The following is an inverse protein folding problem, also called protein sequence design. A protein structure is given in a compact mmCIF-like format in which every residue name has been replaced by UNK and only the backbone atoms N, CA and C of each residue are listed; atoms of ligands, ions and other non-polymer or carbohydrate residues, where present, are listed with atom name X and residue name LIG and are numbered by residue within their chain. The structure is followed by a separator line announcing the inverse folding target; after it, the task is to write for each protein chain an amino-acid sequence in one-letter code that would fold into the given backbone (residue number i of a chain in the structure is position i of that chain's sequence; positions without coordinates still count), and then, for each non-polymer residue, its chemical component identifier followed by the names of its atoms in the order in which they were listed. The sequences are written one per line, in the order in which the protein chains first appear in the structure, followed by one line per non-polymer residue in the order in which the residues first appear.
data_IF_880826446444
#
_entry.id   IF_880826446444
#
_cell.length_a   1.000
_cell.length_b   1.000
_cell.length_c   1.000
_cell.angle_alpha   90.00
_cell.angle_beta   90.00
_cell.angle_gamma   90.00
#
_symmetry.space_group_name_H-M   'P 1'
#
loop_
_entity.id
_entity.type
_entity.pdbx_description
1 polymer ?
#
# COMPACT_ATOMS: atom_id res chain seq x y z
N UNK A 1 26.11 -5.31 6.04
CA UNK A 1 27.35 -5.10 6.43
C UNK A 1 27.11 -3.18 7.19
N UNK A 2 27.83 -3.12 8.18
CA UNK A 2 28.15 -1.84 8.49
C UNK A 2 29.45 -1.38 8.13
N UNK A 3 29.07 0.43 7.51
CA UNK A 3 30.29 1.00 7.14
C UNK A 3 30.37 2.31 7.87
N UNK A 4 31.57 3.13 8.46
CA UNK A 4 31.62 3.91 9.62
C UNK A 4 30.98 5.12 8.76
N UNK A 5 30.57 5.71 7.41
CA UNK A 5 30.33 7.06 7.17
C UNK A 5 28.82 6.59 6.00
N UNK A 6 28.39 7.02 6.37
CA UNK A 6 27.12 7.89 4.64
C UNK A 6 27.81 7.77 3.20
N UNK A 7 29.27 8.22 3.35
CA UNK A 7 29.83 8.27 2.23
C UNK A 7 30.28 6.51 1.77
N UNK A 8 30.97 6.21 2.52
CA UNK A 8 31.00 4.92 2.02
C UNK A 8 29.76 4.21 1.57
N UNK A 9 28.75 3.63 2.20
CA UNK A 9 27.64 3.39 1.42
C UNK A 9 27.25 3.52 -0.10
N UNK A 10 27.89 5.11 -0.04
CA UNK A 10 27.59 5.41 -1.20
C UNK A 10 29.10 5.25 -2.87
N UNK A 11 30.02 4.64 -1.79
CA UNK A 11 31.13 3.88 -2.90
C UNK A 11 31.06 2.68 -3.67
N UNK A 12 31.23 2.79 -4.58
CA UNK A 12 31.11 1.45 -5.67
C UNK A 12 31.63 0.39 -4.92
N UNK A 13 33.14 0.33 -4.84
CA UNK A 13 34.05 -0.95 -4.13
C UNK A 13 33.06 -1.32 -3.25
N UNK A 14 32.42 -1.05 -2.27
CA UNK A 14 31.53 -0.96 -0.83
C UNK A 14 30.36 -1.64 -1.56
N UNK A 15 29.88 -1.40 -2.08
CA UNK A 15 28.63 -1.65 -2.70
C UNK A 15 29.14 -3.03 -3.83
N UNK A 16 30.19 -3.39 -4.54
CA UNK A 16 30.43 -4.23 -5.01
C UNK A 16 30.71 -5.49 -4.21
N UNK A 17 31.46 -5.06 -2.55
CA UNK A 17 31.19 -6.20 -1.78
C UNK A 17 30.22 -6.46 -1.26
N UNK A 18 29.18 -5.56 -0.99
CA UNK A 18 27.72 -5.95 -0.30
C UNK A 18 26.93 -6.98 -1.11
N UNK A 19 27.00 -7.04 -2.74
CA UNK A 19 26.72 -7.87 -3.53
C UNK A 19 27.29 -9.04 -3.45
N UNK A 20 28.93 -8.99 -3.59
CA UNK A 20 29.60 -10.60 -3.21
C UNK A 20 29.26 -11.29 -2.37
N UNK A 21 29.17 -10.79 -0.75
CA UNK A 21 28.78 -11.47 -0.16
C UNK A 21 27.21 -11.78 0.29
N UNK A 22 26.39 -10.95 -0.33
CA UNK A 22 25.35 -11.46 -0.54
C UNK A 22 24.91 -13.14 -1.36
N UNK A 23 25.91 -12.71 -2.55
CA UNK A 23 25.97 -14.36 -3.88
C UNK A 23 26.42 -15.53 -3.18
N UNK A 24 27.70 -14.80 -2.02
CA UNK A 24 28.88 -15.75 -1.42
C UNK A 24 27.96 -16.53 -0.09
N UNK A 25 26.93 -15.64 0.36
CA UNK A 25 26.26 -16.29 1.43
C UNK A 25 25.30 -17.30 0.38
N UNK A 26 24.22 -17.17 -0.37
CA UNK A 26 23.25 -17.94 -0.74
C UNK A 26 24.23 -18.98 -1.52
N UNK A 27 25.27 -19.06 -2.71
CA UNK A 27 25.94 -19.69 -2.82
C UNK A 27 26.77 -20.94 -2.09
N UNK A 28 26.39 -20.37 -0.70
CA UNK A 28 27.52 -21.32 0.44
C UNK A 28 26.09 -22.17 1.57
N UNK A 29 24.79 -21.51 1.12
CA UNK A 29 24.05 -22.16 2.11
C UNK A 29 23.41 -23.77 0.91
N UNK A 30 23.83 -24.52 1.68
CA UNK A 30 23.56 -26.26 1.48
C UNK A 30 22.44 -26.82 1.88
N UNK A 31 22.21 -26.72 3.63
CA UNK A 31 20.76 -27.05 4.01
C UNK A 31 19.89 -26.03 3.30
N UNK A 32 18.88 -26.70 2.73
CA UNK A 32 17.76 -26.35 2.10
C UNK A 32 15.91 -26.76 3.00
N UNK A 33 16.74 -27.59 4.66
CA UNK A 33 15.71 -28.10 5.20
C UNK A 33 15.14 -26.93 6.26
N UNK A 34 16.00 -26.00 6.38
CA UNK A 34 15.30 -25.17 7.03
C UNK A 34 14.89 -23.87 6.16
N UNK A 35 13.56 -22.75 6.81
CA UNK A 35 13.34 -21.94 5.86
C UNK A 35 14.08 -20.48 6.00
N UNK A 36 14.49 -20.54 7.04
CA UNK A 36 15.53 -19.65 7.17
C UNK A 36 16.79 -19.30 8.32
N UNK A 37 17.87 -19.31 7.80
CA UNK A 37 19.25 -19.74 8.25
C UNK A 37 19.83 -18.29 8.86
N UNK A 38 20.20 -18.51 9.62
CA UNK A 38 21.23 -16.76 10.09
C UNK A 38 22.59 -17.48 10.43
N UNK A 39 23.35 -16.57 9.83
CA UNK A 39 24.97 -16.04 9.94
C UNK A 39 25.06 -15.10 10.53
N UNK A 40 25.55 -15.11 12.11
CA UNK A 40 26.27 -13.88 12.57
C UNK A 40 27.22 -13.52 11.73
N UNK A 41 28.25 -12.92 12.82
CA UNK A 41 30.01 -12.11 12.36
C UNK A 41 30.39 -12.77 12.14
N UNK A 42 30.33 -14.28 12.53
CA UNK A 42 31.46 -15.15 12.66
C UNK A 42 31.84 -16.07 11.56
N UNK A 43 30.28 -16.46 11.42
CA UNK A 43 29.95 -17.47 10.80
C UNK A 43 30.20 -16.76 9.28
N UNK A 44 29.37 -15.68 9.55
CA UNK A 44 29.38 -15.00 7.75
C UNK A 44 31.15 -14.59 7.38
N UNK A 45 32.26 -14.35 8.51
CA UNK A 45 33.45 -14.40 8.48
C UNK A 45 34.20 -15.48 8.06
N UNK A 46 33.90 -16.48 8.29
CA UNK A 46 34.56 -17.68 7.70
C UNK A 46 34.55 -17.95 6.18
N UNK A 47 32.98 -17.67 6.08
CA UNK A 47 32.46 -18.13 4.53
C UNK A 47 33.88 -18.33 3.23
N UNK A 48 33.76 -18.82 2.57
CA UNK A 48 34.45 -18.57 1.54
C UNK A 48 33.73 -17.82 0.38
N UNK A 49 34.89 -17.07 -0.21
CA UNK A 49 34.45 -15.62 -1.64
C UNK A 49 34.06 -16.93 -2.91
N UNK A 50 33.31 -16.30 -2.88
CA UNK A 50 33.02 -17.02 -4.50
C UNK A 50 33.78 -16.81 -5.65
N UNK A 51 34.56 -16.05 -5.70
CA UNK A 51 35.50 -16.03 -6.89
C UNK A 51 36.55 -16.09 -6.43
N UNK A 52 37.01 -16.36 -5.41
CA UNK A 52 38.10 -17.46 -4.47
C UNK A 52 38.07 -17.97 -3.86
N UNK A 53 37.77 -18.85 -3.64
CA UNK A 53 37.80 -20.32 -2.72
C UNK A 53 38.64 -20.36 -1.70
N UNK A 54 39.66 -20.13 -1.80
CA UNK A 54 41.05 -19.80 -1.33
C UNK A 54 40.84 -18.26 0.18
N UNK A 55 40.19 -17.61 -0.27
CA UNK A 55 40.07 -16.74 0.67
C UNK A 55 38.50 -16.70 1.34
N UNK A 56 38.48 -16.24 2.25
CA UNK A 56 37.28 -15.88 3.52
C UNK A 56 36.34 -14.78 2.90
N UNK A 57 35.65 -14.42 3.36
CA UNK A 57 34.51 -13.23 3.34
C UNK A 57 35.24 -11.72 4.36
N UNK A 58 35.89 -12.26 5.54
CA UNK A 58 36.60 -11.40 6.06
C UNK A 58 37.62 -10.94 5.05
N UNK A 59 38.61 -11.55 4.53
CA UNK A 59 39.55 -11.06 3.83
C UNK A 59 39.14 -10.39 2.51
N UNK A 60 38.06 -10.47 1.87
CA UNK A 60 37.68 -9.75 1.13
C UNK A 60 37.51 -8.09 1.45
N UNK A 61 36.46 -8.20 2.95
CA UNK A 61 36.17 -7.26 3.53
C UNK A 61 37.13 -6.32 3.59
N UNK A 62 38.40 -7.14 4.52
CA UNK A 62 39.56 -6.61 4.80
C UNK A 62 40.17 -5.47 3.37
N UNK A 63 40.55 -6.19 2.67
CA UNK A 63 41.01 -5.78 1.21
C UNK A 63 39.67 -4.51 0.66
N UNK A 64 38.64 -4.25 0.72
CA UNK A 64 37.13 -3.50 0.71
C UNK A 64 38.25 -2.20 1.44
N UNK A 65 38.06 -2.51 2.89
CA UNK A 65 38.50 -1.47 3.66
C UNK A 65 39.84 -0.68 3.51
N UNK A 66 41.22 -1.65 3.22
CA UNK A 66 42.41 -0.97 2.46
C UNK A 66 41.82 -0.04 1.25
N UNK A 67 41.10 -0.53 0.50
CA UNK A 67 40.94 0.27 -0.65
C UNK A 67 39.83 1.72 -0.61
N UNK A 68 38.86 1.99 0.77
CA UNK A 68 38.07 2.66 1.00
C UNK A 68 38.90 3.62 1.64
N UNK A 69 39.75 3.03 2.46
CA UNK A 69 40.29 3.82 3.51
C UNK A 69 39.08 4.23 4.89
N UNK A 70 38.23 3.72 4.89
CA UNK A 70 37.26 3.15 6.18
C UNK A 70 36.76 2.15 7.13
N UNK A 71 36.14 2.22 8.13
CA UNK A 71 35.49 1.01 8.72
C UNK A 71 34.41 0.39 7.87
N UNK A 72 34.56 -0.81 7.40
CA UNK A 72 33.81 -1.82 7.25
C UNK A 72 33.63 -3.19 8.00
N UNK A 73 32.69 -3.49 8.24
CA UNK A 73 32.36 -4.68 9.20
C UNK A 73 31.06 -5.49 8.88
N UNK A 74 31.58 -6.63 8.85
CA UNK A 74 30.47 -7.91 8.62
C UNK A 74 29.82 -8.04 10.09
N UNK A 75 28.45 -7.87 9.60
CA UNK A 75 27.49 -7.80 10.81
C UNK A 75 26.72 -9.47 11.21
N UNK A 76 25.91 -9.35 9.97
CA UNK A 76 24.93 -10.74 10.30
C UNK A 76 24.46 -10.78 8.47
N UNK A 77 24.26 -12.02 8.53
CA UNK A 77 23.75 -12.44 7.28
C UNK A 77 22.35 -13.47 7.36
N UNK A 78 20.70 -13.38 6.07
CA UNK A 78 20.18 -14.31 6.42
C UNK A 78 19.74 -14.69 5.49
N UNK A 79 19.47 -16.30 5.13
CA UNK A 79 19.06 -16.60 4.00
C UNK A 79 17.63 -17.40 4.34
N UNK A 80 17.06 -17.29 3.27
CA UNK A 80 15.56 -17.32 3.18
C UNK A 80 15.74 -18.66 2.48
N UNK A 81 15.03 -19.91 2.49
CA UNK A 81 14.91 -20.71 1.91
C UNK A 81 13.54 -21.04 1.42
N UNK A 82 13.10 -21.74 0.07
CA UNK A 82 11.66 -21.34 -0.79
C UNK A 82 11.55 -22.61 -1.04
N UNK A 83 10.38 -23.18 -0.64
CA UNK A 83 9.63 -24.30 -1.48
C UNK A 83 8.70 -24.02 -2.63
N UNK A 84 9.22 -25.16 -3.65
CA UNK A 84 8.10 -25.04 -4.90
C UNK A 84 6.80 -24.13 -5.01
N UNK A 85 6.27 -24.06 -3.43
CA UNK A 85 4.65 -23.60 -3.46
C UNK A 85 4.82 -21.83 -2.84
N UNK A 86 5.98 -21.46 -2.76
CA UNK A 86 6.07 -20.56 -2.52
C UNK A 86 6.68 -19.58 -3.00
N UNK A 87 6.39 -18.21 -3.05
CA UNK A 87 6.83 -17.05 -3.91
C UNK A 87 7.19 -15.90 -2.68
N UNK A 88 8.48 -15.30 -3.73
CA UNK A 88 9.75 -14.03 -2.46
C UNK A 88 9.30 -13.01 -3.28
N UNK A 89 8.77 -12.00 -2.57
CA UNK A 89 9.13 -10.57 -2.90
C UNK A 89 9.50 -9.83 -2.13
N UNK A 90 10.80 -9.21 -2.71
CA UNK A 90 11.57 -8.24 -2.30
C UNK A 90 11.86 -6.52 -2.50
N UNK A 91 11.96 -5.63 -1.59
CA UNK A 91 11.46 -4.56 -1.48
C UNK A 91 13.07 -3.76 -1.62
N UNK A 92 13.59 -2.46 -1.65
CA UNK A 92 14.00 -1.44 -1.18
C UNK A 92 14.18 -0.38 -1.92
N UNK A 93 13.66 0.57 -0.21
CA UNK A 93 13.27 1.83 -0.39
C UNK A 93 14.84 2.72 -0.91
N UNK A 94 14.78 3.99 -1.50
CA UNK A 94 15.64 4.51 -1.90
C UNK A 94 16.58 3.63 -2.35
N UNK A 95 16.64 3.05 -3.78
CA UNK A 95 17.71 2.32 -4.40
C UNK A 95 18.71 2.92 -5.00
N UNK A 96 19.82 2.50 -4.68
CA UNK A 96 20.97 3.24 -5.55
C UNK A 96 21.20 2.28 -6.71
N UNK A 97 21.39 2.68 -7.95
CA UNK A 97 20.70 2.01 -9.12
C UNK A 97 22.28 2.06 -9.43
N UNK A 98 22.92 0.33 -9.66
CA UNK A 98 24.22 0.79 -10.12
C UNK A 98 23.77 -0.58 -11.28
N UNK A 99 24.69 -0.05 -12.60
CA UNK A 99 24.74 -1.22 -13.76
C UNK A 99 25.58 -2.28 -13.56
N UNK A 100 26.23 -2.25 -12.42
CA UNK A 100 26.96 -3.65 -12.24
C UNK A 100 26.68 -4.51 -11.46
N UNK A 101 25.25 -4.52 -10.33
CA UNK A 101 24.70 -5.83 -9.73
C UNK A 101 23.80 -5.87 -10.10
N UNK A 102 24.17 -6.77 -11.03
CA UNK A 102 22.44 -6.75 -12.24
C UNK A 102 21.64 -7.87 -10.80
N UNK A 103 22.03 -8.84 -9.78
CA UNK A 103 21.19 -9.72 -8.87
C UNK A 103 21.10 -9.05 -7.84
N UNK A 104 21.67 -8.04 -7.28
CA UNK A 104 21.78 -7.42 -5.52
C UNK A 104 21.00 -5.99 -5.43
N UNK A 105 19.82 -6.07 -4.80
CA UNK A 105 19.02 -5.02 -4.78
C UNK A 105 19.85 -4.28 -3.36
N UNK A 106 19.76 -3.23 -3.84
CA UNK A 106 20.14 -2.33 -2.39
C UNK A 106 19.93 -1.05 -2.17
N UNK A 107 19.53 -0.50 -0.75
CA UNK A 107 18.72 1.08 -0.26
C UNK A 107 19.09 1.30 1.04
N UNK A 108 17.93 1.96 1.74
CA UNK A 108 17.88 2.57 2.75
C UNK A 108 17.06 1.32 3.93
N UNK A 109 16.30 1.30 3.06
CA UNK A 109 15.11 0.26 3.85
C UNK A 109 15.07 -0.94 3.28
N UNK A 110 14.96 -2.54 3.17
CA UNK A 110 14.93 -3.49 2.58
C UNK A 110 13.17 -4.40 3.64
N UNK A 111 12.51 -5.05 2.45
CA UNK A 111 11.39 -5.69 2.72
C UNK A 111 11.48 -7.02 1.80
N UNK A 112 11.06 -7.95 2.61
CA UNK A 112 11.76 -9.60 1.55
C UNK A 112 10.09 -10.29 2.40
N UNK A 113 9.56 -10.53 1.30
CA UNK A 113 7.83 -11.16 1.99
C UNK A 113 7.67 -12.28 1.11
N UNK A 114 7.75 -13.24 2.08
CA UNK A 114 6.90 -14.70 1.56
C UNK A 114 6.08 -15.12 1.62
N UNK A 115 4.83 -15.85 0.66
CA UNK A 115 3.59 -16.10 0.61
C UNK A 115 3.61 -17.32 -0.11
N UNK A 116 2.69 -18.06 0.42
CA UNK A 116 2.13 -19.21 0.10
C UNK A 116 0.53 -19.14 -0.17
N UNK A 117 0.39 -19.86 -1.85
CA UNK A 117 -1.16 -20.17 -1.81
C UNK A 117 -1.62 -21.11 -0.93
N UNK A 118 -2.96 -20.32 -0.95
CA UNK A 118 -3.69 -21.17 0.45
C UNK A 118 -4.86 -21.80 -0.76
N UNK A 119 -4.72 -23.22 -1.07
CA UNK A 119 -5.30 -24.29 -1.99
C UNK A 119 -5.04 -24.60 -3.17
N UNK A 120 -4.84 -25.31 -3.66
CA UNK A 120 -4.47 -25.82 -4.87
C UNK A 120 -5.84 -26.43 -5.85
N UNK A 121 -7.34 -26.40 -5.55
CA UNK A 121 -8.67 -26.84 -5.92
C UNK A 121 -9.15 -25.52 -7.14
N UNK A 122 -8.32 -24.49 -7.21
CA UNK A 122 -8.54 -23.96 -8.32
C UNK A 122 -7.38 -23.78 -9.56
N UNK A 123 -7.39 -24.51 -10.64
CA UNK A 123 -6.70 -24.62 -11.41
C UNK A 123 -7.16 -23.77 -12.44
N UNK A 124 -7.46 -23.14 -13.41
CA UNK A 124 -6.97 -23.15 -14.32
C UNK A 124 -6.80 -21.49 -15.07
N UNK A 125 -5.50 -21.13 -15.27
CA UNK A 125 -4.88 -19.97 -16.12
C UNK A 125 -4.86 -18.66 -15.60
N UNK A 126 -3.81 -17.88 -15.93
CA UNK A 126 -3.74 -16.46 -15.47
C UNK A 126 -2.86 -15.82 -14.24
N UNK A 127 -3.28 -16.85 -13.06
CA UNK A 127 -2.26 -15.63 -11.65
C UNK A 127 -0.98 -16.01 -11.29
N UNK A 128 -0.45 -16.47 -11.82
CA UNK A 128 0.92 -16.02 -12.41
C UNK A 128 1.30 -14.81 -12.44
N UNK A 129 0.96 -13.96 -13.59
CA UNK A 129 0.98 -12.78 -13.79
C UNK A 129 0.92 -11.84 -12.72
N UNK A 130 -0.65 -12.62 -12.26
CA UNK A 130 -1.21 -11.60 -10.84
C UNK A 130 -0.13 -11.59 -9.96
N UNK A 131 0.50 -12.27 -9.25
CA UNK A 131 1.04 -12.84 -7.85
C UNK A 131 2.46 -11.94 -8.54
N UNK A 132 2.87 -12.08 -9.48
CA UNK A 132 3.84 -11.11 -10.06
C UNK A 132 3.76 -9.62 -10.26
N UNK A 133 2.43 -8.92 -10.53
CA UNK A 133 2.12 -7.77 -10.99
C UNK A 133 2.32 -7.20 -9.49
N UNK A 134 1.06 -8.20 -8.51
CA UNK A 134 1.20 -7.50 -6.95
C UNK A 134 2.03 -7.43 -6.21
N UNK A 135 3.07 -8.16 -6.68
CA UNK A 135 4.78 -8.14 -6.16
C UNK A 135 5.21 -6.89 -6.29
N UNK A 136 5.58 -6.64 -7.86
CA UNK A 136 6.20 -5.47 -8.42
C UNK A 136 5.11 -4.06 -7.64
N UNK A 137 3.85 -4.35 -8.25
CA UNK A 137 2.89 -2.94 -7.59
C UNK A 137 3.16 -2.68 -5.96
N UNK A 138 3.66 -3.74 -5.30
CA UNK A 138 3.81 -3.37 -3.92
C UNK A 138 4.92 -3.12 -3.48
N UNK A 139 6.20 -3.55 -4.45
CA UNK A 139 7.59 -3.44 -4.41
C UNK A 139 8.29 -1.82 -4.87
N UNK A 140 7.17 -1.29 -5.63
CA UNK A 140 7.55 0.01 -6.78
C UNK A 140 6.79 1.07 -5.73
N UNK A 141 6.26 0.72 -4.78
CA UNK A 141 5.73 2.25 -3.92
C UNK A 141 6.79 3.07 -3.11
N UNK A 142 6.68 4.39 -3.77
CA UNK A 142 7.22 5.47 -2.62
C UNK A 142 5.86 5.80 -2.01
N UNK A 143 6.20 6.10 -0.85
CA UNK A 143 4.93 6.84 0.11
C UNK A 143 5.61 7.93 0.44
N UNK A 144 4.57 9.19 -0.14
CA UNK A 144 5.12 10.60 0.04
C UNK A 144 4.64 10.51 1.49
N UNK A 145 5.49 11.63 2.22
CA UNK A 145 4.65 12.66 3.36
C UNK A 145 3.61 13.14 2.86
N UNK A 146 2.62 13.53 3.45
CA UNK A 146 1.37 14.43 3.81
C UNK A 146 2.42 15.88 3.33
N UNK A 147 1.75 17.15 2.52
CA UNK A 147 2.62 17.90 2.92
C UNK A 147 1.36 19.03 3.87
N UNK A 148 2.08 19.51 4.85
CA UNK A 148 1.37 20.21 5.53
C UNK A 148 1.57 21.70 5.00
N UNK A 149 0.23 22.28 4.56
CA UNK A 149 0.04 23.60 4.05
C UNK A 149 0.94 24.59 5.24
N UNK A 150 2.03 25.11 4.45
CA UNK A 150 3.07 25.98 5.05
C UNK A 150 2.36 27.08 6.30
N UNK A 151 1.20 27.95 6.29
CA UNK A 151 0.70 28.84 6.98
C UNK A 151 0.78 28.46 8.46
N UNK A 152 0.52 26.86 8.53
CA UNK A 152 -0.03 26.25 9.63
C UNK A 152 0.90 25.49 10.99
N UNK A 153 2.35 25.59 10.02
CA UNK A 153 3.13 24.73 10.54
C UNK A 153 3.43 25.22 12.53
N UNK A 154 3.81 25.92 12.28
CA UNK A 154 3.62 27.01 13.77
C UNK A 154 2.70 26.93 14.70
N UNK A 155 0.74 27.01 14.09
CA UNK A 155 -0.09 27.30 14.90
C UNK A 155 -1.05 26.83 14.84
N UNK A 156 -1.54 25.67 15.40
CA UNK A 156 -2.84 25.39 15.07
C UNK A 156 -3.53 26.30 14.78
N UNK A 157 -4.74 25.37 13.73
CA UNK A 157 -6.16 26.17 13.94
C UNK A 157 -7.08 25.64 14.20
N UNK A 158 -7.97 26.61 14.92
CA UNK A 158 -9.87 25.57 15.22
C UNK A 158 -10.63 25.13 14.14
N UNK A 159 -11.27 24.81 14.78
CA UNK A 159 -11.93 23.08 13.78
C UNK A 159 -12.96 24.60 12.79
N UNK A 160 -13.61 25.26 13.72
CA UNK A 160 -14.17 26.26 13.28
C UNK A 160 -14.07 26.92 11.74
N UNK A 161 -12.54 27.81 11.97
CA UNK A 161 -11.85 28.66 11.04
C UNK A 161 -11.22 27.57 9.66
N UNK A 162 -11.08 25.95 10.06
CA UNK A 162 -10.73 25.27 8.88
C UNK A 162 -12.23 24.83 8.44
N UNK A 163 -13.31 25.14 8.96
CA UNK A 163 -14.72 24.90 7.89
C UNK A 163 -14.93 25.51 7.03
N UNK A 164 -14.50 27.06 7.92
CA UNK A 164 -15.29 28.25 7.00
C UNK A 164 -14.35 28.46 5.85
N UNK A 165 -12.75 28.26 5.84
CA UNK A 165 -12.03 28.36 4.88
C UNK A 165 -12.42 27.32 3.85
N UNK A 166 -12.70 25.84 4.02
CA UNK A 166 -12.41 24.72 3.34
C UNK A 166 -14.05 25.31 1.89
N UNK A 167 -14.95 25.91 2.88
CA UNK A 167 -16.07 25.97 2.01
C UNK A 167 -15.81 26.85 0.71
N UNK A 168 -14.63 27.69 0.99
CA UNK A 168 -14.35 28.57 0.01
C UNK A 168 -13.57 28.19 -1.16
N UNK A 169 -12.65 26.93 -0.95
CA UNK A 169 -11.61 26.36 -1.54
C UNK A 169 -11.99 25.66 -2.45
N UNK A 170 -11.06 26.10 -3.58
CA UNK A 170 -10.79 24.99 -5.03
C UNK A 170 -10.22 23.90 -4.75
N UNK A 171 -9.14 23.72 -3.30
CA UNK A 171 -8.49 22.73 -3.50
C UNK A 171 -8.67 21.77 -2.10
N UNK A 172 -9.39 20.56 -2.12
CA UNK A 172 -9.55 20.26 -0.23
C UNK A 172 -8.57 19.52 0.37
N UNK A 173 -8.74 19.79 1.66
CA UNK A 173 -7.52 20.07 2.73
C UNK A 173 -8.88 18.94 3.83
N UNK A 174 -7.39 17.77 4.46
CA UNK A 174 -8.10 17.54 5.29
C UNK A 174 -7.26 18.10 7.00
N UNK A 175 -8.21 18.19 7.72
CA UNK A 175 -7.88 18.90 9.31
C UNK A 175 -7.69 17.79 10.15
N UNK A 176 -6.42 17.68 10.70
CA UNK A 176 -5.47 16.90 11.96
C UNK A 176 -5.41 17.27 12.94
N UNK A 177 -6.43 17.62 13.84
CA UNK A 177 -5.78 18.18 15.18
C UNK A 177 -5.85 19.64 15.13
N UNK A 178 -5.93 20.40 14.30
CA UNK A 178 -5.18 21.45 14.11
C UNK A 178 -4.28 22.26 13.11
N UNK A 179 -4.17 20.68 12.31
CA UNK A 179 -2.98 21.30 10.89
C UNK A 179 -4.20 20.28 10.13
N UNK A 180 -3.59 21.70 9.07
CA UNK A 180 -4.57 21.35 7.17
C UNK A 180 -3.14 20.49 6.57
N UNK A 181 -3.99 19.98 5.63
CA UNK A 181 -3.15 18.75 4.74
C UNK A 181 -3.70 18.45 3.33
N UNK A 182 -2.98 19.43 2.50
CA UNK A 182 -3.82 19.35 0.68
C UNK A 182 -4.24 17.86 0.49
N UNK A 183 -5.15 17.91 0.03
CA UNK A 183 -5.51 16.41 -0.63
C UNK A 183 -5.18 16.15 -1.45
N UNK A 184 -4.33 15.30 -2.32
CA UNK A 184 -3.60 15.10 -3.52
C UNK A 184 -5.14 15.42 -4.81
N UNK A 185 -4.52 15.81 -5.87
CA UNK A 185 -6.06 16.16 -6.93
C UNK A 185 -6.29 14.33 -7.38
N UNK A 186 -7.78 14.25 -7.13
CA UNK A 186 -8.54 13.24 -7.59
C UNK A 186 -8.14 13.48 -9.30
N UNK A 187 -7.70 11.56 -8.99
CA UNK A 187 -7.75 11.09 -11.01
C UNK A 187 -9.30 10.90 -11.22
N UNK A 188 -9.28 10.87 -12.99
CA UNK A 188 -10.67 11.08 -13.37
C UNK A 188 -10.99 9.46 -13.19
N UNK A 189 -10.15 8.83 -13.01
CA UNK A 189 -10.63 6.95 -12.86
C UNK A 189 -10.58 6.72 -11.36
N UNK A 190 -10.29 7.52 -10.21
CA UNK A 190 -11.03 7.70 -8.87
C UNK A 190 -12.19 7.59 -8.94
N UNK A 191 -12.62 8.63 -9.58
CA UNK A 191 -14.01 9.22 -9.08
C UNK A 191 -14.89 8.43 -10.31
N UNK A 192 -14.27 7.61 -10.99
CA UNK A 192 -15.12 6.98 -12.20
C UNK A 192 -15.30 5.12 -11.07
N UNK A 193 -14.51 5.21 -10.72
CA UNK A 193 -14.40 3.97 -10.13
C UNK A 193 -15.13 4.11 -9.18
N UNK A 194 -15.28 5.10 -8.09
CA UNK A 194 -16.29 5.21 -7.08
C UNK A 194 -17.83 5.42 -7.38
N UNK A 195 -18.13 5.99 -8.83
CA UNK A 195 -19.13 5.90 -9.29
C UNK A 195 -19.62 4.58 -9.74
N UNK A 196 -18.96 3.83 -10.28
CA UNK A 196 -19.66 2.33 -10.28
C UNK A 196 -19.95 1.44 -9.30
N UNK A 197 -19.10 1.72 -8.40
CA UNK A 197 -19.26 1.47 -7.17
C UNK A 197 -20.37 1.49 -6.05
N UNK A 198 -20.96 2.79 -6.31
CA UNK A 198 -21.96 3.51 -5.87
C UNK A 198 -23.33 2.75 -6.87
N UNK A 199 -23.57 2.97 -8.05
CA UNK A 199 -24.15 1.99 -8.67
C UNK A 199 -24.94 0.66 -8.12
N UNK A 200 -23.53 -0.16 -8.10
CA UNK A 200 -23.55 -1.64 -7.43
C UNK A 200 -24.34 -1.40 -6.39
N UNK A 201 -23.63 -0.66 -5.25
CA UNK A 201 -24.72 -0.78 -3.87
C UNK A 201 -26.38 0.08 -4.38
N UNK A 202 -26.82 0.82 -4.75
CA UNK A 202 -27.71 0.97 -5.35
C UNK A 202 -28.49 0.08 -5.49
N UNK A 203 -28.01 -0.64 -6.70
CA UNK A 203 -29.19 -1.32 -7.36
C UNK A 203 -29.52 -2.94 -6.41
N UNK A 204 -28.65 -2.79 -5.05
CA UNK A 204 -29.03 -3.51 -4.19
C UNK A 204 -30.42 -3.15 -3.07
N UNK A 205 -30.86 -2.45 -3.16
CA UNK A 205 -31.63 -1.19 -2.89
C UNK A 205 -31.73 -1.91 -1.11
N UNK A 206 -30.45 -1.55 -0.67
CA UNK A 206 -30.03 -2.02 0.84
C UNK A 206 -30.90 -1.25 2.10
N UNK A 207 -32.06 -1.61 2.57
CA UNK A 207 -33.11 -0.82 3.55
C UNK A 207 -32.56 0.44 4.37
N UNK A 208 -32.48 1.29 4.84
CA UNK A 208 -32.15 2.32 5.51
C UNK A 208 -30.33 2.29 5.62
N UNK A 209 -30.14 2.67 4.09
CA UNK A 209 -28.80 2.92 3.95
C UNK A 209 -28.42 4.37 2.63
N UNK A 210 -27.84 5.16 3.03
CA UNK A 210 -27.90 6.36 2.02
C UNK A 210 -26.32 6.58 1.76
N UNK A 211 -26.50 6.38 0.39
CA UNK A 211 -24.87 6.77 0.10
C UNK A 211 -24.57 8.29 0.11
N UNK A 212 -23.47 9.09 0.76
CA UNK A 212 -23.19 9.92 1.36
C UNK A 212 -22.46 10.77 -0.15
N UNK A 213 -22.65 12.27 -0.07
CA UNK A 213 -21.87 12.74 -1.44
C UNK A 213 -20.81 12.43 -1.36
N UNK A 214 -19.77 12.55 -2.34
CA UNK A 214 -18.53 12.46 -2.51
C UNK A 214 -17.41 12.82 -1.98
N UNK A 215 -17.88 14.26 -1.60
CA UNK A 215 -17.39 15.16 -0.95
C UNK A 215 -17.26 15.67 0.74
N UNK A 216 -18.55 14.49 0.96
CA UNK A 216 -18.73 14.37 2.41
C UNK A 216 -17.43 14.33 3.50
N UNK A 217 -17.45 14.95 4.10
CA UNK A 217 -16.34 15.57 5.25
C UNK A 217 -16.95 14.39 6.68
N UNK A 218 -15.81 13.50 6.95
CA UNK A 218 -16.18 12.54 8.20
C UNK A 218 -15.04 13.42 9.29
N UNK A 219 -16.24 13.24 10.42
CA UNK A 219 -15.43 13.83 11.55
C UNK A 219 -15.14 12.54 12.68
N UNK A 220 -14.48 12.43 12.83
CA UNK A 220 -13.85 11.62 14.14
C UNK A 220 -14.41 11.83 15.43
N UNK A 221 -14.56 11.14 16.40
CA UNK A 221 -14.52 11.40 18.01
C UNK A 221 -12.83 12.48 18.72
N UNK A 222 -13.24 12.61 19.45
CA UNK A 222 -11.73 13.33 20.02
C UNK A 222 -10.39 12.36 20.01
N UNK A 223 -9.45 12.73 19.80
CA UNK A 223 -9.40 14.11 19.04
C UNK A 223 -9.79 14.18 17.57
N UNK A 224 -10.27 15.61 17.50
CA UNK A 224 -11.18 15.46 15.81
C UNK A 224 -10.61 15.73 14.85
N UNK A 225 -10.74 14.77 13.83
CA UNK A 225 -9.55 14.71 12.46
C UNK A 225 -11.29 15.07 11.51
N UNK A 226 -10.94 15.48 10.34
CA UNK A 226 -11.99 16.03 9.66
C UNK A 226 -11.26 15.43 8.05
N UNK A 227 -11.78 14.25 7.29
CA UNK A 227 -11.12 13.42 6.71
C UNK A 227 -12.37 13.10 5.68
N UNK A 228 -11.65 12.89 4.04
CA UNK A 228 -12.56 13.30 2.79
C UNK A 228 -12.36 11.24 2.44
N UNK A 229 -13.50 10.60 2.93
CA UNK A 229 -13.69 9.58 2.21
C UNK A 229 -13.55 9.00 0.93
N UNK A 230 -13.26 7.88 0.00
CA UNK A 230 -13.88 7.55 -1.28
C UNK A 230 -15.03 7.33 -1.70
N UNK A 231 -15.59 6.53 -0.41
CA UNK A 231 -17.01 6.26 -0.38
C UNK A 231 -17.68 6.43 1.08
N UNK A 232 -18.74 6.87 1.56
CA UNK A 232 -19.19 6.51 2.52
C UNK A 232 -20.65 6.25 2.92
N UNK A 233 -21.10 5.52 3.33
CA UNK A 233 -22.40 4.70 3.95
C UNK A 233 -22.80 5.14 5.16
N UNK A 234 -24.16 5.84 5.45
CA UNK A 234 -24.39 6.23 6.96
C UNK A 234 -26.15 5.32 6.86
N UNK A 235 -26.67 4.88 7.56
CA UNK A 235 -27.84 4.91 7.85
C UNK A 235 -28.86 6.16 8.14
N UNK A 236 -28.00 7.90 8.28
CA UNK A 236 -29.11 8.70 8.30
C UNK A 236 -28.44 9.56 6.88
N UNK A 237 -29.96 9.67 6.24
CA UNK A 237 -29.58 10.55 5.21
C UNK A 237 -28.37 11.78 5.38
N UNK A 238 -28.09 12.53 4.37
CA UNK A 238 -27.26 13.62 4.46
C UNK A 238 -28.36 14.66 4.69
N UNK A 239 -28.28 15.57 5.57
CA UNK A 239 -28.49 16.87 5.77
C UNK A 239 -28.13 17.60 4.71
N UNK A 240 -29.14 18.14 3.42
CA UNK A 240 -28.93 18.68 2.49
C UNK A 240 -27.74 20.28 2.90
N UNK A 241 -27.84 20.29 4.49
CA UNK A 241 -26.97 21.73 4.58
C UNK A 241 -25.67 21.54 5.25
N UNK A 242 -25.37 19.84 5.29
CA UNK A 242 -24.24 19.25 6.13
C UNK A 242 -23.05 18.67 5.07
N UNK A 243 -22.53 19.19 4.73
CA UNK A 243 -21.47 18.32 3.95
C UNK A 243 -20.15 17.91 5.17
N UNK A 244 -20.99 17.39 6.45
CA UNK A 244 -20.27 16.71 7.31
C UNK A 244 -21.00 15.55 7.88
N UNK A 245 -20.35 14.35 8.08
CA UNK A 245 -20.96 13.06 9.21
C UNK A 245 -20.05 13.05 10.28
N UNK A 246 -20.76 12.59 11.29
CA UNK A 246 -20.37 12.12 12.71
C UNK A 246 -20.44 10.49 12.92
N UNK A 247 -22.04 9.83 11.85
CA UNK A 247 -21.91 8.30 12.08
C UNK A 247 -22.22 7.97 10.40
N UNK A 248 -20.90 7.53 9.69
CA UNK A 248 -20.82 6.81 8.70
C UNK A 248 -20.98 4.99 9.83
N UNK A 249 -21.21 3.79 9.03
CA UNK A 249 -21.76 2.54 9.36
C UNK A 249 -20.23 1.95 8.52
N UNK A 250 -20.20 2.63 7.01
CA UNK A 250 -19.23 1.87 6.22
C UNK A 250 -18.44 2.96 5.67
N UNK A 251 -17.25 2.74 5.96
CA UNK A 251 -16.28 3.76 5.01
C UNK A 251 -15.52 2.85 3.64
N UNK A 252 -15.50 3.23 2.26
CA UNK A 252 -14.73 2.76 1.74
C UNK A 252 -13.81 3.27 1.14
N UNK A 253 -12.58 2.91 1.17
CA UNK A 253 -10.96 3.73 0.43
C UNK A 253 -10.28 2.92 -0.71
N UNK A 254 -10.55 3.98 -1.80
CA UNK A 254 -9.54 3.71 -2.50
C UNK A 254 -8.07 3.86 -2.08
N UNK A 255 -7.18 2.71 -2.51
CA UNK A 255 -5.94 2.71 -2.54
C UNK A 255 -5.14 3.16 -3.45
N UNK A 256 -3.89 4.10 -3.26
CA UNK A 256 -3.04 4.34 -4.57
C UNK A 256 -1.74 3.84 -4.01
N UNK A 257 -0.71 4.08 -4.53
CA UNK A 257 0.64 4.09 -4.03
C UNK A 257 0.82 5.31 -3.12
N UNK A 258 0.57 6.38 -3.44
CA UNK A 258 0.46 7.30 -2.38
C UNK A 258 -0.46 7.53 -1.48
N UNK A 259 -1.36 7.35 -1.36
CA UNK A 259 -2.79 7.22 -0.09
C UNK A 259 -2.51 6.13 0.64
N UNK A 260 -2.08 5.22 0.49
CA UNK A 260 -1.99 4.04 1.11
C UNK A 260 -1.43 3.89 2.74
N UNK A 261 -0.59 4.41 2.68
CA UNK A 261 0.67 4.50 3.86
C UNK A 261 -0.25 5.71 5.32
N UNK A 262 -1.58 6.65 4.31
CA UNK A 262 -2.12 7.17 5.47
C UNK A 262 -3.26 6.48 5.77
N UNK A 263 -4.18 6.05 4.84
CA UNK A 263 -5.18 5.01 4.42
C UNK A 263 -5.62 4.25 5.56
N UNK A 264 -4.38 3.29 6.08
CA UNK A 264 -4.20 1.78 6.38
C UNK A 264 -3.33 2.04 7.65
N UNK A 265 -3.03 2.95 8.30
CA UNK A 265 -2.28 3.38 9.29
C UNK A 265 -3.05 4.72 10.14
N UNK A 266 -3.02 5.57 9.76
CA UNK A 266 -3.57 7.35 10.42
C UNK A 266 -5.34 6.97 10.56
N UNK A 267 -5.51 7.04 9.34
CA UNK A 267 -6.99 7.01 8.59
C UNK A 267 -7.53 5.78 9.56
N UNK A 268 -6.67 4.37 9.40
CA UNK A 268 -7.92 3.31 9.87
C UNK A 268 -7.94 3.43 11.39
N UNK A 269 -6.87 3.96 12.09
CA UNK A 269 -7.19 3.97 13.49
C UNK A 269 -8.36 5.03 14.14
N UNK A 270 -8.36 6.26 13.66
CA UNK A 270 -9.42 7.23 13.14
C UNK A 270 -10.34 6.38 13.30
N UNK A 271 -10.66 6.56 12.14
CA UNK A 271 -11.89 5.68 11.91
C UNK A 271 -12.69 4.83 12.63
N UNK A 272 -11.59 4.06 13.35
CA UNK A 272 -12.20 2.67 14.25
C UNK A 272 -12.87 2.99 15.34
N UNK A 273 -12.53 4.85 15.57
CA UNK A 273 -12.78 5.12 17.16
C UNK A 273 -14.62 5.53 16.92
N UNK A 274 -14.76 5.81 15.82
CA UNK A 274 -16.55 6.24 15.49
C UNK A 274 -16.85 4.91 15.66
N UNK A 275 -17.88 5.19 16.88
CA UNK A 275 -19.09 4.15 17.52
C UNK A 275 -19.87 3.42 16.48
N UNK A 276 -20.24 4.84 15.36
CA UNK A 276 -21.33 3.98 14.65
C UNK A 276 -20.37 2.94 13.38
N UNK A 277 -19.32 3.52 13.25
CA UNK A 277 -18.82 2.32 12.11
C UNK A 277 -18.28 0.54 12.46
N UNK A 278 -19.26 0.25 10.99
CA UNK A 278 -18.84 -1.14 11.37
C UNK A 278 -18.10 -1.55 10.21
N UNK A 279 -17.65 -1.09 9.32
CA UNK A 279 -17.00 -1.60 8.24
C UNK A 279 -16.00 -0.79 7.52
N UNK A 280 -14.97 -0.89 7.19
CA UNK A 280 -14.02 -0.17 6.41
C UNK A 280 -13.27 -1.20 5.53
N UNK A 281 -13.84 -0.83 4.25
CA UNK A 281 -13.23 -2.06 2.72
C UNK A 281 -11.88 -0.64 2.49
N UNK A 282 -11.11 -1.04 2.18
CA UNK A 282 -10.23 -0.82 1.67
C UNK A 282 -9.85 -1.68 0.06
N UNK A 283 -9.99 -0.96 -1.37
CA UNK A 283 -9.56 -1.64 -2.59
C UNK A 283 -8.46 -1.14 -3.09
N UNK A 284 -7.85 -1.61 -3.70
CA UNK A 284 -6.67 -1.27 -4.46
C UNK A 284 -6.88 -1.72 -5.81
N UNK A 285 -7.48 -0.75 -6.59
CA UNK A 285 -7.58 -1.40 -8.35
C UNK A 285 -6.89 -1.86 -8.82
N UNK A 286 -5.48 -0.97 -8.84
CA UNK A 286 -4.26 -1.64 -9.23
C UNK A 286 -3.96 -3.07 -8.79
N UNK A 287 -4.23 -3.66 -7.81
CA UNK A 287 -4.22 -4.97 -7.12
C UNK A 287 -5.18 -5.94 -7.44
N UNK A 288 -5.94 -5.20 -7.91
CA UNK A 288 -7.52 -5.36 -8.23
C UNK A 288 -7.70 -6.61 -6.58
N UNK A 289 -7.32 -6.06 -5.36
CA UNK A 289 -7.95 -6.89 -4.32
C UNK A 289 -8.49 -5.65 -3.28
N UNK A 290 -9.00 -6.55 -2.33
CA UNK A 290 -9.83 -6.11 -1.22
C UNK A 290 -9.34 -6.45 0.14
N UNK A 291 -9.21 -5.41 1.02
CA UNK A 291 -9.14 -5.94 2.46
C UNK A 291 -9.91 -5.00 3.41
N UNK A 292 -10.76 -5.75 4.60
CA UNK A 292 -12.26 -5.42 4.75
C UNK A 292 -12.17 -5.67 6.56
N UNK A 293 -12.14 -4.71 7.13
CA UNK A 293 -11.75 -4.85 9.00
C UNK A 293 -13.17 -4.34 9.08
N UNK A 294 -13.67 -5.63 9.85
CA UNK A 294 -14.93 -5.19 10.02
C UNK A 294 -15.45 -5.84 11.71
N UNK A 295 -16.61 -5.43 12.68
CA UNK A 295 -16.60 -5.31 14.07
C UNK A 295 -17.83 -5.79 14.17
N UNK A 296 -18.33 -6.67 15.08
CA UNK A 296 -20.13 -7.22 15.24
C UNK A 296 -20.08 -5.72 16.04
N UNK A 297 -21.37 -5.41 16.36
CA UNK A 297 -21.80 -4.39 17.18
C UNK A 297 -21.35 -4.35 18.46
N UNK A 298 -21.03 -5.40 18.97
CA UNK A 298 -21.06 -6.16 20.51
C UNK A 298 -19.98 -6.20 21.02
N UNK A 299 -18.49 -6.37 20.25
CA UNK A 299 -17.33 -6.42 20.37
C UNK A 299 -16.24 -5.68 20.18
N UNK A 300 -15.94 -4.91 20.96
CA UNK A 300 -14.70 -4.19 20.40
C UNK A 300 -13.69 -4.42 19.75
N UNK A 301 -13.73 -5.54 19.33
CA UNK A 301 -12.73 -6.21 18.62
C UNK A 301 -12.65 -6.13 16.82
N UNK A 302 -11.92 -5.32 16.14
CA UNK A 302 -11.94 -5.53 14.97
C UNK A 302 -11.01 -6.85 14.25
N UNK A 303 -12.05 -7.27 13.52
CA UNK A 303 -11.63 -8.72 12.47
C UNK A 303 -11.11 -8.32 10.85
N UNK A 304 -10.21 -8.84 10.51
CA UNK A 304 -9.70 -8.70 8.83
C UNK A 304 -9.92 -9.53 8.04
N UNK A 305 -10.33 -9.75 6.86
CA UNK A 305 -10.31 -10.32 5.79
C UNK A 305 -10.15 -9.70 4.49
N UNK A 306 -9.47 -10.43 3.59
CA UNK A 306 -8.89 -10.17 1.77
C UNK A 306 -9.80 -11.05 1.10
N UNK A 307 -10.03 -10.24 -0.02
CA UNK A 307 -10.63 -10.34 -0.87
C UNK A 307 -10.02 -9.98 -2.39
N UNK A 308 -10.19 -10.91 -3.21
CA UNK A 308 -9.79 -11.01 -4.78
C UNK A 308 -10.73 -10.47 -5.14
N UNK A 309 -10.46 -10.65 -6.79
CA UNK A 309 -11.08 -9.92 -8.02
C UNK A 309 -12.58 -10.49 -7.92
N UNK A 310 -13.17 -11.63 -7.97
CA UNK A 310 -13.95 -12.87 -8.25
C UNK A 310 -14.63 -12.81 -6.98
N UNK A 311 -14.01 -12.66 -5.66
CA UNK A 311 -14.57 -12.77 -4.32
C UNK A 311 -15.46 -11.73 -4.54
N UNK A 312 -16.76 -12.46 -3.75
CA UNK A 312 -18.34 -11.89 -2.80
C UNK A 312 -17.96 -10.55 -1.76
N UNK A 313 -17.67 -9.33 -1.59
CA UNK A 313 -17.15 -8.81 -0.32
C UNK A 313 -18.41 -8.48 -0.10
N UNK A 314 -18.64 -8.93 1.72
CA UNK A 314 -20.27 -8.72 2.18
C UNK A 314 -19.94 -6.77 2.56
N UNK A 315 -20.97 -6.55 2.18
CA UNK A 315 -21.03 -5.20 2.76
C UNK A 315 -21.88 -5.36 4.38
N UNK A 316 -21.44 -5.86 5.07
CA UNK A 316 -22.02 -5.56 6.71
C UNK A 316 -22.66 -6.59 6.52
N UNK A 317 -22.65 -7.34 8.07
CA UNK A 317 -23.54 -8.10 8.71
C UNK A 317 -25.04 -7.54 9.47
N UNK A 318 -24.21 -5.58 9.01
CA UNK A 318 -24.99 -4.88 10.03
C UNK A 318 -26.30 -3.82 9.06
N UNK A 319 -26.34 -4.39 7.92
CA UNK A 319 -27.44 -3.64 7.14
C UNK A 319 -28.23 -3.94 5.59
N UNK A 320 -28.10 -5.70 5.81
CA UNK A 320 -28.48 -6.36 5.09
C UNK A 320 -27.70 -6.90 3.58
N UNK A 321 -27.27 -8.15 4.07
CA UNK A 321 -26.83 -8.98 3.26
C UNK A 321 -26.41 -8.58 1.55
N UNK A 322 -25.92 -7.49 1.52
CA UNK A 322 -25.27 -6.61 0.41
C UNK A 322 -23.83 -6.96 0.13
N UNK A 323 -23.93 -7.29 -1.18
CA UNK A 323 -22.42 -7.42 -2.12
C UNK A 323 -22.03 -6.71 -2.67
N UNK A 324 -20.25 -6.66 -2.82
CA UNK A 324 -19.91 -6.33 -3.77
C UNK A 324 -18.77 -7.27 -4.52
N UNK A 325 -18.83 -7.50 -5.42
CA UNK A 325 -17.83 -8.15 -6.44
C UNK A 325 -17.31 -7.36 -7.35
N UNK A 326 -15.66 -6.93 -6.88
CA UNK A 326 -15.07 -5.93 -7.99
C UNK A 326 -15.11 -6.59 -9.68
N UNK A 327 -15.24 -7.04 -9.96
CA UNK A 327 -15.26 -7.87 -11.62
C UNK A 327 -15.90 -6.87 -11.77
N UNK A 328 -17.11 -7.10 -11.35
CA UNK A 328 -18.39 -6.43 -12.47
C UNK A 328 -17.41 -4.78 -12.44
N UNK A 329 -17.21 -4.00 -11.58
CA UNK A 329 -16.54 -2.37 -11.25
C UNK A 329 -16.19 -2.27 -12.44
N UNK A 330 -14.74 -3.18 -12.86
CA UNK A 330 -13.77 -3.17 -13.58
C UNK A 330 -14.80 -3.23 -14.93
N UNK A 331 -14.87 -4.38 -15.34
CA UNK A 331 -16.06 -4.84 -16.85
C UNK A 331 -16.66 -3.27 -17.14
N UNK A 332 -17.27 -2.60 -16.04
CA UNK A 332 -18.41 -1.47 -16.14
C UNK A 332 -17.42 -0.29 -16.52
N UNK A 333 -16.31 -0.04 -15.90
CA UNK A 333 -15.05 0.64 -15.90
C UNK A 333 -14.74 0.36 -17.92
N UNK A 334 -14.40 -0.84 -18.25
CA UNK A 334 -13.75 -0.95 -19.30
C UNK A 334 -14.96 -0.76 -20.56
N UNK A 335 -15.76 -0.92 -20.32
CA UNK A 335 -16.89 -0.90 -21.36
C UNK A 335 -17.03 0.46 -21.02
N UNK A 336 -17.45 1.24 -20.36
CA UNK A 336 -17.50 2.85 -20.75
C UNK A 336 -16.21 3.96 -20.89
N UNK A 337 -14.92 3.43 -20.92
CA UNK A 337 -14.40 3.90 -21.76
C UNK A 337 -14.07 3.10 -23.14
N UNK A 338 -14.33 2.20 -23.15
CA UNK A 338 -14.38 1.90 -24.99
C UNK A 338 -15.37 2.33 -25.94
N UNK A 339 -16.67 2.53 -25.19
CA UNK A 339 -17.77 3.53 -25.38
C UNK A 339 -17.34 4.91 -25.85
N UNK A 340 -16.67 5.77 -24.79
CA UNK A 340 -16.03 7.09 -25.38
C UNK A 340 -14.98 6.89 -26.03
N UNK A 341 -14.36 5.57 -26.99
CA UNK A 341 -13.28 5.72 -27.66
C UNK A 341 -14.08 5.37 -28.97
N UNK A 342 -15.26 4.59 -29.04
CA UNK A 342 -16.09 4.73 -30.12
C UNK A 342 -16.43 5.57 -30.23
N UNK A 343 -16.76 6.32 -29.34
CA UNK A 343 -17.97 7.84 -29.42
C UNK A 343 -16.83 9.03 -30.38
N UNK A 344 -15.63 9.01 -30.09
CA UNK A 344 -15.03 9.48 -30.45
C UNK A 344 -14.37 9.42 -31.62
N UNK A 345 -13.93 8.25 -32.17
CA UNK A 345 -13.68 7.71 -33.59
C UNK A 345 -14.68 7.76 -34.47
N UNK A 346 -16.04 7.74 -33.50
CA UNK A 346 -17.14 7.75 -35.42
C UNK A 346 -17.24 9.52 -35.10
N UNK A 347 -17.22 10.14 -34.42
CA UNK A 347 -17.32 11.76 -34.05
C UNK A 347 -16.04 12.36 -35.38
N UNK A 348 -14.96 11.40 -35.03
CA UNK A 348 -13.33 11.84 -36.12
C UNK A 348 -13.51 11.47 -37.34
N UNK A 349 -13.88 10.21 -38.04
CA UNK A 349 -14.66 10.01 -39.16
C UNK A 349 -15.94 10.78 -39.77
N UNK A 350 -16.49 11.03 -38.85
CA UNK A 350 -17.50 12.15 -39.45
C UNK A 350 -17.37 13.78 -39.98
N UNK A 351 -15.97 14.28 -39.08
CA UNK A 351 -15.16 15.46 -39.73
C UNK A 351 -14.15 15.06 -40.83
N UNK A 352 -14.05 14.03 -41.22
CA UNK A 352 -13.41 14.33 -42.28
C UNK A 352 -14.33 13.93 -43.51
#
# INVERSE_FOLDING_TARGET
INCETDFVAKNEKFQQLVSHVANSLIANQKDKSKEKVFYDKDALSTLPSLDDRSKTLADITALCVGSVGENVVLRRGIVFNINNNQLLASYCHGQINNASTDSCRMGKYGALVNYSQIDSTITNDSNDENASTLSSALLTRSYPLRTICQNNIQNPIELSTYLDQEDETSQLHEYLNGYIYALPSRESTHDLFVKHLSAQIEQQQIKNIHILPMDIRIQTPDPIYIYYPSLCLSTQAPKTDQAITREPVVIIELITPTTERFILHEKSINYKRIPSLKEIIYIWPNLKLAQVDFRDGESSKWTRKYYGLQDKIPLVQAIGNGELVLTDIFNNMVSQILSFVFQYMNHFDKTK
#
